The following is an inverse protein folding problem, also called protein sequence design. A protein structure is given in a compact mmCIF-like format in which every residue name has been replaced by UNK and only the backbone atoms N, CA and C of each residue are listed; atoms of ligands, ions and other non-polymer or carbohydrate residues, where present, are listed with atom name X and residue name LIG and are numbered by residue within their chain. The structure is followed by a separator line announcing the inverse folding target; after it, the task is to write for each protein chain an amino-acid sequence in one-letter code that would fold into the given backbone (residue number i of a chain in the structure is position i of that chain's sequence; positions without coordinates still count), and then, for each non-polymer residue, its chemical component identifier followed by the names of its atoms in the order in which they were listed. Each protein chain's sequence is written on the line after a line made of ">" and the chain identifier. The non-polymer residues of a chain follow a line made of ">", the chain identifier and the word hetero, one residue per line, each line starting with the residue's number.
data_IF_382098850832
#
_entry.id   IF_382098850832
#
_cell.length_a   1.000
_cell.length_b   1.000
_cell.length_c   1.000
_cell.angle_alpha   90.00
_cell.angle_beta   90.00
_cell.angle_gamma   90.00
#
_symmetry.space_group_name_H-M   'P 1'
#
loop_
_entity.id
_entity.type
_entity.pdbx_description
1 polymer ?
#
# COMPACT_ATOMS: atom_id res chain seq x y z
N UNK A 1 7.31 0.28 -22.60
CA UNK A 1 5.81 -0.15 -22.81
C UNK A 1 5.31 -0.28 -24.20
N UNK A 2 4.18 -1.16 -24.38
CA UNK A 2 3.62 -1.39 -25.52
C UNK A 2 1.70 -0.06 -25.76
N UNK A 3 1.56 -0.40 -26.68
CA UNK A 3 0.27 0.27 -26.94
C UNK A 3 -0.70 -0.21 -25.94
N UNK A 4 -0.63 -1.19 -25.73
CA UNK A 4 -2.00 -2.14 -24.88
C UNK A 4 -1.68 -1.30 -23.22
N UNK A 5 -0.34 -1.53 -23.06
CA UNK A 5 -0.26 -0.62 -21.66
C UNK A 5 -0.69 0.62 -21.60
N UNK A 6 -0.13 1.34 -22.92
CA UNK A 6 -0.58 3.01 -22.54
C UNK A 6 -2.18 2.86 -22.77
N UNK A 7 -3.01 2.57 -23.52
CA UNK A 7 -4.51 2.46 -22.95
C UNK A 7 -4.72 1.68 -22.11
N UNK A 8 -4.21 1.01 -21.49
CA UNK A 8 -5.09 0.50 -20.04
C UNK A 8 -4.82 1.16 -18.84
N UNK A 9 -3.56 2.20 -19.11
CA UNK A 9 -3.33 3.04 -18.22
C UNK A 9 -4.22 4.50 -18.37
N UNK A 10 -4.61 4.58 -19.38
CA UNK A 10 -5.88 5.70 -20.11
C UNK A 10 -6.97 5.52 -19.50
N UNK A 11 -7.43 4.48 -19.72
CA UNK A 11 -8.90 3.95 -19.43
C UNK A 11 -9.08 3.45 -18.20
N UNK A 12 -7.86 3.11 -17.64
CA UNK A 12 -8.16 2.30 -16.11
C UNK A 12 -7.43 2.78 -15.12
N UNK A 13 -6.86 4.51 -15.11
CA UNK A 13 -6.18 5.18 -13.61
C UNK A 13 -6.64 4.46 -12.50
N UNK A 14 -5.53 4.22 -11.54
CA UNK A 14 -6.01 3.80 -10.50
C UNK A 14 -6.03 2.11 -10.39
N UNK A 15 -6.55 1.13 -11.34
CA UNK A 15 -6.53 0.04 -11.30
C UNK A 15 -5.97 -0.84 -11.48
N UNK A 16 -4.62 -0.33 -12.31
CA UNK A 16 -3.34 -0.91 -13.18
C UNK A 16 -2.18 -1.05 -12.02
N UNK A 17 -1.55 -2.17 -12.29
CA UNK A 17 -0.70 -2.38 -11.17
C UNK A 17 0.32 -2.76 -11.86
N UNK A 18 2.00 -1.80 -12.00
CA UNK A 18 3.08 -2.34 -12.80
C UNK A 18 3.76 -3.14 -11.74
N UNK A 19 3.89 -4.62 -12.34
CA UNK A 19 4.28 -5.84 -11.42
C UNK A 19 5.90 -5.89 -11.48
N UNK A 20 6.67 -5.01 -12.69
CA UNK A 20 7.81 -4.79 -12.21
C UNK A 20 8.54 -3.65 -10.83
N UNK A 21 7.41 -2.55 -10.76
CA UNK A 21 7.63 -1.96 -9.70
C UNK A 21 7.26 -2.87 -8.10
N UNK A 22 6.29 -3.65 -8.31
CA UNK A 22 6.26 -4.48 -6.99
C UNK A 22 7.33 -5.32 -6.64
N UNK A 23 7.85 -6.00 -7.85
CA UNK A 23 9.22 -7.08 -7.77
C UNK A 23 10.45 -6.31 -6.56
N UNK A 24 10.50 -5.11 -7.36
CA UNK A 24 11.69 -4.15 -6.85
C UNK A 24 12.07 -3.52 -5.70
N UNK A 25 10.32 -3.69 -5.24
CA UNK A 25 9.92 -3.24 -3.55
C UNK A 25 10.03 -4.25 -2.83
N UNK A 26 9.37 -5.42 -3.63
CA UNK A 26 9.34 -6.54 -2.07
C UNK A 26 10.63 -7.25 -1.78
N UNK A 27 11.87 -6.72 -2.29
CA UNK A 27 13.15 -7.25 -1.80
C UNK A 27 13.31 -6.56 -0.71
N UNK A 28 13.00 -5.57 -0.98
CA UNK A 28 13.74 -4.04 0.46
C UNK A 28 12.89 -4.01 1.75
N UNK A 29 11.02 -4.87 1.30
CA UNK A 29 10.67 -4.44 2.71
C UNK A 29 9.48 -5.66 2.74
N UNK A 30 9.89 -6.20 3.71
CA UNK A 30 9.07 -7.21 4.38
C UNK A 30 7.47 -6.92 4.56
N UNK A 31 6.57 -6.40 3.52
CA UNK A 31 5.19 -6.00 3.17
C UNK A 31 4.66 -7.43 2.54
N UNK A 32 3.32 -7.66 2.41
CA UNK A 32 2.76 -8.71 1.92
C UNK A 32 2.40 -7.58 0.54
N UNK A 33 2.28 -8.41 -0.86
CA UNK A 33 2.47 -8.38 -2.06
C UNK A 33 1.04 -7.17 -2.64
N UNK A 34 -0.27 -7.84 -1.75
CA UNK A 34 -1.19 -7.03 -2.24
C UNK A 34 -1.52 -5.63 -1.59
N UNK A 35 -0.79 -5.35 -0.20
CA UNK A 35 -0.52 -4.03 0.12
C UNK A 35 0.09 -3.20 -0.64
N UNK A 36 1.35 -3.68 -1.30
CA UNK A 36 2.28 -2.65 -2.03
C UNK A 36 1.76 -2.94 -3.68
N UNK A 37 1.02 -3.92 -3.84
CA UNK A 37 0.08 -3.65 -5.37
C UNK A 37 -1.53 -2.62 -4.97
N UNK A 38 -1.46 -2.70 -4.16
CA UNK A 38 -2.46 -1.17 -3.78
C UNK A 38 -2.58 0.19 -4.05
N UNK A 39 -1.28 0.11 -2.92
CA UNK A 39 -0.40 1.32 -3.06
C UNK A 39 0.25 2.27 -4.24
N UNK A 40 0.65 1.00 -5.16
CA UNK A 40 1.44 1.16 -6.47
C UNK A 40 0.15 1.41 -7.23
N UNK A 41 -1.04 0.77 -7.48
CA UNK A 41 -2.31 0.85 -8.22
C UNK A 41 -2.43 2.53 -8.18
N UNK A 42 -2.47 2.92 -6.73
CA UNK A 42 -3.04 4.17 -6.26
C UNK A 42 -2.18 5.11 -6.91
N UNK A 43 -0.84 5.15 -6.86
CA UNK A 43 -0.03 6.64 -6.56
C UNK A 43 0.99 6.51 -7.77
N UNK A 44 0.94 4.96 -8.82
CA UNK A 44 1.93 4.48 -9.57
C UNK A 44 0.95 4.44 -11.32
N UNK A 45 -0.13 5.21 -10.99
CA UNK A 45 -1.02 4.87 -12.47
C UNK A 45 -0.96 5.66 -13.97
N UNK A 46 0.32 6.17 -13.81
CA UNK A 46 0.79 7.13 -15.11
C UNK A 46 2.20 5.98 -15.66
N UNK A 47 1.98 6.86 -16.88
CA UNK A 47 3.42 6.19 -17.22
C UNK A 47 4.60 6.98 -17.61
N UNK A 48 4.10 8.33 -16.97
CA UNK A 48 5.10 9.57 -17.06
C UNK A 48 6.17 8.78 -15.78
N UNK A 49 7.40 9.12 -16.16
CA UNK A 49 8.54 8.31 -15.33
C UNK A 49 8.35 9.18 -14.20
N UNK A 50 8.24 10.33 -14.05
CA UNK A 50 8.41 11.26 -13.16
C UNK A 50 7.35 11.33 -12.31
N UNK A 51 5.92 11.58 -12.71
CA UNK A 51 4.87 11.15 -11.85
C UNK A 51 4.60 9.71 -10.97
N UNK A 52 6.05 8.62 -12.06
CA UNK A 52 5.82 7.06 -11.15
C UNK A 52 7.33 7.70 -10.04
N UNK A 53 8.20 7.96 -10.35
CA UNK A 53 9.17 8.20 -9.35
C UNK A 53 8.49 8.99 -7.80
N UNK A 54 7.68 9.71 -8.15
CA UNK A 54 7.01 11.09 -6.97
C UNK A 54 5.93 9.50 -6.13
N UNK A 55 5.23 8.59 -6.99
CA UNK A 55 4.53 7.87 -6.80
C UNK A 55 5.02 6.80 -5.45
N UNK A 56 6.25 5.98 -6.29
CA UNK A 56 7.20 5.50 -5.35
C UNK A 56 7.69 5.85 -3.92
N UNK A 57 8.34 7.26 -4.31
CA UNK A 57 8.24 8.10 -2.65
C UNK A 57 7.47 7.95 -1.64
N UNK A 58 5.97 8.32 -2.27
CA UNK A 58 5.06 8.17 -1.91
C UNK A 58 4.64 7.36 -0.87
N UNK A 59 4.96 5.91 -1.77
CA UNK A 59 4.16 4.68 -1.30
C UNK A 59 5.39 4.33 -0.18
N UNK A 60 6.70 4.88 -0.04
CA UNK A 60 7.65 4.50 0.57
C UNK A 60 7.81 5.22 1.85
N UNK A 61 6.92 6.10 1.72
CA UNK A 61 6.97 7.33 2.78
C UNK A 61 5.87 6.48 3.81
N UNK A 62 4.86 6.14 3.15
CA UNK A 62 3.14 5.35 3.39
C UNK A 62 3.68 4.57 4.28
N UNK A 63 4.60 3.44 3.70
CA UNK A 63 4.92 1.98 4.49
C UNK A 63 5.54 2.18 6.02
N UNK A 64 6.92 3.57 5.51
CA UNK A 64 7.32 3.76 6.73
C UNK A 64 6.93 4.33 7.75
N UNK A 65 5.57 5.45 7.07
CA UNK A 65 4.94 6.09 8.44
C UNK A 65 3.57 4.86 9.23
N UNK A 66 3.25 4.32 8.37
CA UNK A 66 1.87 4.03 8.54
C UNK A 66 2.21 2.23 8.54
N UNK A 67 3.15 1.43 8.50
CA UNK A 67 2.78 -0.14 7.83
C UNK A 67 3.95 -0.01 10.03
N UNK A 68 3.04 -1.00 10.55
CA UNK A 68 3.71 -1.55 11.79
C UNK A 68 4.38 -2.57 11.64
N UNK A 69 5.37 -2.66 12.54
CA UNK A 69 5.90 -4.04 12.26
C UNK A 69 5.66 -4.73 13.41
N UNK A 70 6.03 -6.47 13.66
CA UNK A 70 5.68 -6.93 14.89
C UNK A 70 6.47 -6.29 16.07
N UNK A 71 7.33 -6.49 15.31
CA UNK A 71 8.47 -5.88 16.74
C UNK A 71 8.66 -4.38 17.33
N UNK A 72 7.36 -3.40 16.36
CA UNK A 72 7.33 -2.20 17.08
C UNK A 72 5.85 -1.87 17.81
N UNK A 73 5.56 -3.02 18.06
CA UNK A 73 3.99 -2.95 19.01
C UNK A 73 3.77 -2.18 20.42
N UNK A 74 4.84 -2.31 21.03
CA UNK A 74 4.65 -1.15 21.94
C UNK A 74 5.20 0.71 22.02
N UNK A 75 6.16 0.73 21.00
CA UNK A 75 6.36 1.80 20.43
C UNK A 75 5.32 2.42 19.78
N UNK A 76 3.89 1.37 18.74
CA UNK A 76 3.09 2.08 18.27
C UNK A 76 1.64 2.44 19.22
N UNK A 77 1.67 1.92 20.08
CA UNK A 77 0.78 1.84 21.14
C UNK A 77 0.78 3.21 22.25
N UNK A 78 2.68 4.16 22.45
CA UNK A 78 2.74 4.71 22.77
C UNK A 78 2.44 5.74 21.58
N UNK A 79 2.68 5.90 20.63
CA UNK A 79 2.48 6.71 19.60
C UNK A 79 0.83 7.19 19.40
N UNK A 80 -0.19 5.85 19.43
CA UNK A 80 -1.20 6.25 19.38
C UNK A 80 -1.93 6.85 20.27
N UNK A 81 -1.46 6.41 22.11
CA UNK A 81 -1.97 7.04 22.96
C UNK A 81 -1.66 8.95 22.91
N UNK A 82 -0.32 9.72 22.41
CA UNK A 82 0.18 10.67 22.76
C UNK A 82 -0.84 11.15 21.56
N UNK A 83 -0.64 10.93 20.50
CA UNK A 83 -1.62 11.59 18.73
C UNK A 83 -3.10 11.75 18.71
N UNK A 84 -3.29 10.70 20.11
CA UNK A 84 -4.75 10.41 19.86
C UNK A 84 -5.96 9.81 18.73
N UNK A 85 -5.06 10.21 17.63
CA UNK A 85 -6.08 9.22 16.15
C UNK A 85 -4.00 8.87 14.88
N UNK A 86 -4.28 8.25 14.68
CA UNK A 86 -2.99 7.19 13.78
C UNK A 86 -3.86 6.67 12.60
N UNK A 87 -2.94 6.82 11.39
CA UNK A 87 -3.45 6.07 10.29
C UNK A 87 -2.64 4.71 10.09
N UNK A 88 -3.17 3.31 10.21
CA UNK A 88 -1.97 1.95 10.23
C UNK A 88 -2.50 1.63 8.96
N UNK A 89 -1.56 0.62 8.68
CA UNK A 89 -2.00 -0.68 8.04
C UNK A 89 -1.54 -1.65 8.74
N UNK A 90 -2.54 -2.75 8.45
CA UNK A 90 -2.34 -3.48 9.73
C UNK A 90 -3.02 -4.90 8.70
N UNK A 91 -3.38 -5.98 9.52
CA UNK A 91 -4.01 -7.15 9.14
C UNK A 91 -5.24 -7.38 9.94
N UNK A 92 -6.37 -7.20 9.79
CA UNK A 92 -7.73 -6.75 10.46
C UNK A 92 -7.99 -8.46 9.97
N UNK A 93 -8.48 -9.22 11.56
CA UNK A 93 -9.32 -10.91 11.33
C UNK A 93 -10.95 -10.23 11.62
N UNK A 94 -11.72 -10.75 11.07
CA UNK A 94 -12.85 -11.07 11.48
C UNK A 94 -13.51 -12.67 11.03
N UNK A 95 -14.63 -12.78 12.51
CA UNK A 95 -15.36 -13.79 12.50
C UNK A 95 -16.46 -13.65 12.29
N UNK A 96 -16.96 -14.84 11.57
CA UNK A 96 -18.49 -14.48 11.56
C UNK A 96 -19.37 -15.43 12.77
N UNK A 97 -19.53 -15.01 13.71
CA UNK A 97 -20.46 -15.66 14.62
C UNK A 97 -21.98 -15.92 14.18
N UNK A 98 -22.24 -16.73 13.66
CA UNK A 98 -23.96 -16.75 13.50
C UNK A 98 -24.53 -16.60 14.20
N UNK A 99 -24.34 -17.05 15.66
CA UNK A 99 -25.80 -16.89 16.49
C UNK A 99 -25.81 -14.85 17.33
N UNK A 100 -24.76 -14.41 16.55
CA UNK A 100 -24.56 -12.86 16.90
C UNK A 100 -24.87 -11.82 16.00
N UNK A 101 -26.29 -12.25 14.78
CA UNK A 101 -26.65 -11.44 13.80
C UNK A 101 -28.04 -10.80 14.72
N UNK A 102 -27.77 -9.69 15.39
CA UNK A 102 -28.70 -9.20 15.85
C UNK A 102 -29.02 -7.46 15.65
#
# INVERSE_FOLDING_TARGET
>A
MNRLDEKVLDLFPGRVVRKDLVSNLKGQLNVPAYVLEYLLGKYCSSADEGVIEAGLREVKRILVENYVRPDQSEWFKSQVRERGHYRLIDKVKVRLVETEDK
#
